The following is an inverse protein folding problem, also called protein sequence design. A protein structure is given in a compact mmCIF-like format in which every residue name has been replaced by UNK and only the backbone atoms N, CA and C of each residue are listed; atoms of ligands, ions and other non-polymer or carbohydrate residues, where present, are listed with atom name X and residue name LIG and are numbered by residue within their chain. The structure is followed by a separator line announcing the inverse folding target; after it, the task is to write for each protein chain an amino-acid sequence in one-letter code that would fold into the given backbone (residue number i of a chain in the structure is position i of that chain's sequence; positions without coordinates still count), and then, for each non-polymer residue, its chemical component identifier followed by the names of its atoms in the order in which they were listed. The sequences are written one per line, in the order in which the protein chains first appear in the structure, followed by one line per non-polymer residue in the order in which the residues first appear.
data_IF_835232963500
#
_entry.id   IF_835232963500
#
_cell.length_a   1.000
_cell.length_b   1.000
_cell.length_c   1.000
_cell.angle_alpha   90.00
_cell.angle_beta   90.00
_cell.angle_gamma   90.00
#
_symmetry.space_group_name_H-M   'P 1'
#
loop_
_entity.id
_entity.type
_entity.pdbx_description
1 polymer ?
#
# COMPACT_ATOMS: atom_id res chain seq x y z
N UNK A 1 -10.66 9.94 6.72
CA UNK A 1 -11.25 8.57 5.90
C UNK A 1 -10.06 8.16 5.48
N UNK A 2 -8.42 8.97 5.13
CA UNK A 2 -7.37 8.58 4.51
C UNK A 2 -6.21 7.87 5.66
N UNK A 3 -6.43 8.00 7.11
CA UNK A 3 -5.59 7.84 8.41
C UNK A 3 -6.11 6.55 8.34
N UNK A 4 -7.04 5.36 7.59
CA UNK A 4 -6.91 4.07 7.88
C UNK A 4 -6.31 3.36 6.58
N UNK A 5 -5.26 3.80 6.03
CA UNK A 5 -4.60 3.16 4.72
C UNK A 5 -3.33 3.57 5.02
N UNK A 6 -3.01 4.46 5.64
CA UNK A 6 -1.64 4.87 5.98
C UNK A 6 -1.60 4.98 7.36
N UNK A 7 -1.06 4.43 8.33
CA UNK A 7 -0.91 5.04 9.89
C UNK A 7 0.01 6.08 9.32
N UNK A 8 -0.03 6.99 10.39
CA UNK A 8 1.24 8.61 10.54
C UNK A 8 2.66 7.21 10.88
N UNK A 9 2.37 5.60 11.17
CA UNK A 9 4.02 5.00 11.25
C UNK A 9 4.22 4.04 10.37
N UNK A 10 3.35 4.55 8.90
CA UNK A 10 3.81 3.39 8.07
C UNK A 10 4.94 4.14 6.83
N UNK A 11 5.98 3.54 7.11
CA UNK A 11 6.99 3.96 7.02
C UNK A 11 6.93 3.44 5.54
N UNK A 12 7.65 4.51 4.40
CA UNK A 12 7.82 4.70 2.84
C UNK A 12 9.30 3.59 2.70
N UNK A 13 9.31 2.35 2.33
CA UNK A 13 11.17 1.73 2.17
C UNK A 13 11.53 2.16 0.78
N UNK A 14 10.52 1.96 -0.31
CA UNK A 14 11.20 2.26 -1.91
C UNK A 14 10.23 1.69 -3.15
N UNK A 15 10.67 2.09 -3.87
CA UNK A 15 10.11 1.30 -4.98
C UNK A 15 10.45 0.04 -5.36
N UNK A 16 9.55 -1.10 -5.45
CA UNK A 16 9.91 -2.36 -4.96
C UNK A 16 9.77 -2.81 -6.55
N UNK A 17 9.12 -2.36 -7.27
CA UNK A 17 9.25 -2.81 -8.96
C UNK A 17 8.65 -1.19 -9.93
N UNK A 18 9.11 -1.25 -11.18
CA UNK A 18 8.39 -0.36 -12.17
C UNK A 18 8.23 -1.50 -13.03
N UNK A 19 7.11 -1.58 -14.12
CA UNK A 19 7.00 -2.15 -15.20
C UNK A 19 5.99 -1.05 -16.07
N UNK A 20 7.27 -0.65 -17.09
CA UNK A 20 6.64 0.47 -18.16
C UNK A 20 6.40 -0.36 -19.25
N UNK A 21 5.46 0.24 -19.97
CA UNK A 21 5.19 0.13 -21.42
C UNK A 21 4.24 1.37 -21.83
N UNK A 22 5.35 1.81 -23.06
CA UNK A 22 5.51 3.15 -23.78
C UNK A 22 4.82 4.25 -22.59
N UNK A 23 3.86 5.20 -23.02
CA UNK A 23 3.56 6.21 -21.98
C UNK A 23 2.48 5.75 -21.12
N UNK A 24 2.66 4.22 -20.52
CA UNK A 24 2.31 4.02 -18.88
C UNK A 24 3.20 3.01 -18.49
N UNK A 25 3.11 3.09 -16.84
CA UNK A 25 3.94 2.66 -16.14
C UNK A 25 2.95 2.09 -15.21
N UNK A 26 2.96 0.68 -14.35
CA UNK A 26 2.99 0.18 -13.13
C UNK A 26 3.81 0.11 -12.24
N UNK A 27 3.96 1.11 -11.19
CA UNK A 27 4.82 1.37 -10.29
C UNK A 27 4.49 0.54 -8.44
N UNK A 28 4.92 -0.64 -8.18
CA UNK A 28 5.17 -1.09 -7.02
C UNK A 28 5.67 0.11 -5.69
N UNK A 29 5.17 0.58 -4.97
CA UNK A 29 5.54 1.34 -4.09
C UNK A 29 5.58 0.60 -2.95
N UNK A 30 6.35 0.06 -1.65
CA UNK A 30 7.03 -0.70 -0.81
C UNK A 30 6.48 0.35 0.92
N UNK A 31 5.62 -0.22 1.36
CA UNK A 31 5.70 0.30 3.08
C UNK A 31 5.35 -0.54 4.21
N UNK A 32 6.01 -0.37 5.19
CA UNK A 32 6.02 -1.14 6.15
C UNK A 32 4.96 -0.34 7.04
N UNK A 33 4.21 -1.53 7.32
CA UNK A 33 2.76 -0.68 8.80
C UNK A 33 3.60 -1.48 9.86
N UNK A 34 4.45 -1.07 10.83
CA UNK A 34 4.62 -1.33 12.12
C UNK A 34 3.50 -1.97 13.22
N UNK A 35 2.20 -0.91 12.67
CA UNK A 35 1.21 -1.83 13.95
C UNK A 35 0.83 -3.42 13.78
N UNK A 36 1.16 -3.75 12.68
CA UNK A 36 1.01 -4.81 12.06
C UNK A 36 1.55 -6.32 11.93
N UNK A 37 2.97 -5.86 11.91
CA UNK A 37 4.44 -6.03 11.74
C UNK A 37 4.25 -6.86 10.42
N UNK A 38 3.76 -5.82 9.30
CA UNK A 38 3.58 -6.35 7.80
C UNK A 38 3.83 -5.67 6.58
N UNK A 39 4.25 -6.18 5.50
CA UNK A 39 4.99 -5.10 4.14
C UNK A 39 3.69 -5.07 3.59
N UNK A 40 3.54 -3.90 2.72
CA UNK A 40 2.78 -4.33 1.22
C UNK A 40 3.02 -3.42 0.54
N UNK A 41 2.66 -3.58 -0.77
CA UNK A 41 3.45 -2.74 -2.04
C UNK A 41 1.56 -1.82 -2.47
N UNK A 42 1.98 -1.28 -2.61
CA UNK A 42 0.73 -0.31 -3.37
C UNK A 42 1.04 -0.04 -4.47
N UNK A 43 0.19 -0.45 -5.36
CA UNK A 43 0.52 -0.40 -7.16
C UNK A 43 -0.12 0.86 -7.72
N UNK A 44 0.55 1.98 -8.19
CA UNK A 44 0.37 3.02 -8.64
C UNK A 44 0.46 2.77 -10.50
N UNK A 45 -0.69 2.88 -11.14
CA UNK A 45 -0.64 3.38 -12.74
C UNK A 45 -0.01 4.55 -12.64
N UNK A 46 0.97 4.96 -13.76
CA UNK A 46 1.45 6.16 -13.92
C UNK A 46 1.12 6.36 -15.27
N UNK A 47 0.88 7.77 -15.88
CA UNK A 47 1.05 8.09 -17.22
C UNK A 47 2.23 9.04 -17.68
N UNK A 48 3.00 8.81 -18.40
CA UNK A 48 4.18 9.94 -19.26
C UNK A 48 3.38 11.04 -19.71
N UNK A 49 3.67 12.07 -19.52
CA UNK A 49 3.44 13.43 -19.54
C UNK A 49 4.42 14.32 -20.36
N UNK A 50 5.33 13.62 -20.72
CA UNK A 50 6.34 14.20 -21.29
C UNK A 50 7.61 15.15 -20.16
N UNK A 51 6.96 15.76 -19.49
CA UNK A 51 8.01 16.71 -18.26
C UNK A 51 7.68 15.50 -17.06
N UNK A 52 7.01 15.09 -16.84
CA UNK A 52 6.41 14.28 -15.77
C UNK A 52 5.43 13.32 -16.01
N UNK A 53 5.52 12.42 -14.82
CA UNK A 53 4.95 11.23 -14.71
C UNK A 53 3.89 11.38 -13.60
N UNK A 54 2.08 11.22 -14.23
CA UNK A 54 1.34 11.55 -13.67
C UNK A 54 0.43 9.87 -13.16
N UNK A 55 0.39 9.91 -11.72
CA UNK A 55 -0.94 8.82 -11.10
C UNK A 55 -1.98 9.21 -11.72
N UNK A 56 -2.18 8.25 -12.39
CA UNK A 56 -3.62 8.03 -13.27
C UNK A 56 -5.06 7.08 -12.38
N UNK A 57 -4.06 5.83 -11.77
CA UNK A 57 -5.29 4.97 -11.26
C UNK A 57 -4.33 3.98 -9.69
N UNK A 58 -4.90 3.94 -8.80
CA UNK A 58 -4.08 2.93 -7.39
C UNK A 58 -4.70 1.77 -7.85
N UNK A 59 -4.50 0.10 -8.06
CA UNK A 59 -4.50 -0.29 -8.91
C UNK A 59 -5.05 -1.41 -7.69
N UNK A 60 -4.87 -1.51 -6.48
CA UNK A 60 -4.72 -2.88 -5.18
C UNK A 60 -5.32 -2.18 -4.19
N UNK A 61 -5.76 -1.06 -3.88
CA UNK A 61 -6.64 -0.12 -2.99
C UNK A 61 -7.20 -1.26 -1.85
N UNK A 62 -8.19 -1.88 -2.62
CA UNK A 62 -9.59 -2.45 -2.00
C UNK A 62 -8.96 -3.35 -1.33
N UNK A 63 -7.64 -4.56 -2.11
CA UNK A 63 -7.00 -5.17 -1.35
C UNK A 63 -6.27 -5.16 -0.19
N UNK A 64 -5.46 -3.67 -0.55
CA UNK A 64 -4.68 -3.57 0.87
C UNK A 64 -5.65 -3.33 2.09
N UNK A 65 -7.07 -2.64 1.48
CA UNK A 65 -7.97 -2.46 2.80
C UNK A 65 -9.02 -3.67 3.40
N UNK A 66 -9.44 -4.66 2.27
CA UNK A 66 -9.28 -5.93 3.14
C UNK A 66 -8.03 -6.85 4.00
N UNK A 67 -6.97 -6.88 3.18
CA UNK A 67 -5.42 -6.91 4.04
C UNK A 67 -5.44 -7.04 5.56
N UNK A 68 -5.25 -5.63 5.51
CA UNK A 68 -5.30 -4.36 6.81
C UNK A 68 -6.31 -5.18 7.92
N UNK A 69 -7.63 -4.74 7.48
CA UNK A 69 -8.87 -4.82 7.76
C UNK A 69 -8.58 -6.32 8.49
N UNK A 70 -8.48 -7.44 8.32
CA UNK A 70 -8.05 -8.66 8.82
C UNK A 70 -7.10 -8.57 9.45
N UNK A 71 -5.98 -8.32 9.42
CA UNK A 71 -4.61 -8.05 10.22
C UNK A 71 -5.24 -7.70 11.67
N UNK A 72 -6.30 -6.64 11.80
CA UNK A 72 -6.67 -5.83 12.19
C UNK A 72 -7.46 -6.44 13.65
N UNK A 73 -8.44 -7.52 13.00
CA UNK A 73 -8.94 -8.14 13.77
C UNK A 73 -8.19 -9.94 14.29
N UNK A 74 -7.59 -10.13 13.47
CA UNK A 74 -6.70 -11.16 14.27
C UNK A 74 -5.57 -10.53 15.48
N UNK A 75 -5.17 -9.27 15.02
CA UNK A 75 -4.26 -8.79 16.20
C UNK A 75 -5.59 -8.45 17.56
N UNK A 76 -7.31 -7.77 17.43
CA UNK A 76 -8.27 -7.88 18.52
C UNK A 76 -7.97 -9.11 19.38
N UNK A 77 -8.35 -10.23 18.13
CA UNK A 77 -8.53 -11.13 18.62
C UNK A 77 -7.67 -12.01 19.67
N UNK A 78 -6.47 -12.25 18.96
CA UNK A 78 -4.93 -12.22 19.60
C UNK A 78 -4.99 -11.91 21.58
N UNK A 79 -5.09 -10.63 21.48
CA UNK A 79 -5.50 -10.06 22.71
C UNK A 79 -6.55 -10.32 23.32
N UNK A 80 -7.31 -10.59 23.09
CA UNK A 80 -8.89 -11.39 23.90
C UNK A 80 -8.63 -12.59 24.70
N UNK A 81 -7.62 -13.63 23.72
CA UNK A 81 -7.13 -14.69 24.23
C UNK A 81 -6.22 -14.80 24.96
N UNK A 82 -5.49 -13.27 25.64
CA UNK A 82 -4.36 -13.43 26.09
C UNK A 82 -4.39 -12.67 27.75
N UNK A 83 -6.10 -12.42 28.25
CA UNK A 83 -7.07 -12.05 29.14
C UNK A 83 -7.47 -13.52 30.22
#
# INVERSE_FOLDING_TARGET
MWHKVVSDSAAFKGVKYVNEQGETALVGLEFTQPRYDTTLVLEVKMQDKGDYWQVVQLTNTADILKHTSRLQKQRVASKLNLR
#
